data_IF_188968510177
#
_entry.id   IF_188968510177
#
_cell.length_a   1.000
_cell.length_b   1.000
_cell.length_c   1.000
_cell.angle_alpha   90.00
_cell.angle_beta   90.00
_cell.angle_gamma   90.00
#
_symmetry.space_group_name_H-M   'P 1'
#
loop_
_entity.id
_entity.type
_entity.pdbx_description
1 polymer ?
#
# COMPACT_ATOMS: atom_id res chain seq x y z
N UNK A 1 10.16 -5.11 46.21
CA UNK A 1 10.30 -5.43 45.23
C UNK A 1 9.25 -5.01 43.94
N UNK A 2 10.13 -4.48 42.76
CA UNK A 2 9.29 -4.50 41.69
C UNK A 2 8.33 -5.24 41.18
N UNK A 3 7.00 -4.39 41.08
CA UNK A 3 5.62 -5.92 40.58
C UNK A 3 6.54 -6.15 39.16
N UNK A 4 6.73 -7.62 39.14
CA UNK A 4 6.47 -8.24 37.52
C UNK A 4 5.42 -7.38 37.02
N UNK A 5 5.19 -6.64 35.98
CA UNK A 5 4.24 -5.98 35.52
C UNK A 5 3.87 -7.28 34.60
N UNK A 6 2.10 -7.57 35.02
CA UNK A 6 1.83 -9.08 34.42
C UNK A 6 1.52 -9.50 33.16
N UNK A 7 2.09 -8.17 32.17
CA UNK A 7 1.56 -8.82 30.78
C UNK A 7 2.87 -9.52 30.04
N UNK A 8 2.77 -9.71 28.99
CA UNK A 8 3.85 -10.27 28.12
C UNK A 8 4.42 -8.88 27.26
N UNK A 9 5.71 -8.70 27.15
CA UNK A 9 6.08 -7.23 26.79
C UNK A 9 6.04 -7.67 25.22
N UNK A 10 5.62 -9.37 24.71
CA UNK A 10 4.91 -9.01 23.43
C UNK A 10 3.71 -8.36 23.06
N UNK A 11 2.73 -9.08 24.09
CA UNK A 11 2.00 -8.55 23.98
C UNK A 11 1.77 -6.96 23.77
N UNK A 12 2.12 -6.52 24.64
CA UNK A 12 2.04 -5.10 24.74
C UNK A 12 2.42 -4.45 23.24
N UNK A 13 3.53 -4.88 22.95
CA UNK A 13 3.82 -4.27 21.25
C UNK A 13 3.43 -4.73 20.76
N UNK A 14 2.46 -5.89 20.37
CA UNK A 14 1.21 -6.27 19.93
C UNK A 14 0.06 -5.36 19.77
N UNK A 15 -0.37 -4.94 20.79
CA UNK A 15 -1.58 -4.22 21.26
C UNK A 15 -0.80 -2.01 20.61
N UNK A 16 0.25 -1.83 20.46
CA UNK A 16 0.95 -0.77 20.14
C UNK A 16 1.16 -1.01 18.56
N UNK A 17 1.85 -2.07 17.78
CA UNK A 17 1.48 -1.44 16.70
C UNK A 17 0.28 -0.96 15.83
N UNK A 18 -0.86 -2.06 16.40
CA UNK A 18 -2.34 -1.83 15.70
C UNK A 18 -2.89 0.10 16.39
N UNK A 19 -2.58 -0.11 17.58
CA UNK A 19 -3.10 1.06 18.10
C UNK A 19 -2.73 2.48 17.48
N UNK A 20 -1.14 2.41 17.23
CA UNK A 20 -0.56 3.95 16.44
C UNK A 20 -0.74 3.91 15.45
N UNK A 21 -1.01 2.48 14.64
CA UNK A 21 -0.86 2.58 13.47
C UNK A 21 -1.58 3.93 12.57
N UNK A 22 -2.66 4.22 12.95
CA UNK A 22 -3.02 5.46 12.53
C UNK A 22 -2.42 7.37 13.27
N UNK A 23 -1.64 6.86 14.36
CA UNK A 23 -1.06 8.21 14.83
C UNK A 23 0.69 8.67 14.13
N UNK A 24 1.31 7.31 13.16
CA UNK A 24 2.26 7.36 12.89
C UNK A 24 1.80 7.65 11.43
N UNK A 25 3.23 8.85 10.69
CA UNK A 25 2.76 8.40 8.86
C UNK A 25 3.37 7.49 8.38
N UNK A 26 2.39 6.72 7.25
CA UNK A 26 2.86 5.39 6.96
C UNK A 26 4.17 5.20 6.52
N UNK A 27 4.64 6.01 5.80
CA UNK A 27 6.02 5.73 5.51
C UNK A 27 7.33 5.97 6.40
N UNK A 28 6.85 6.58 7.91
CA UNK A 28 7.63 6.18 8.75
C UNK A 28 7.06 4.81 9.48
N UNK A 29 6.05 3.78 9.51
CA UNK A 29 5.94 3.26 10.41
C UNK A 29 6.41 1.94 10.36
N UNK A 30 7.38 1.50 9.35
CA UNK A 30 8.53 0.54 9.63
C UNK A 30 9.65 1.05 10.70
N UNK A 31 10.17 1.56 10.11
CA UNK A 31 11.34 2.58 10.88
C UNK A 31 10.99 2.51 12.54
N UNK A 32 9.40 3.35 12.76
CA UNK A 32 8.95 3.39 14.49
C UNK A 32 8.78 2.15 14.95
N UNK A 33 7.86 1.43 14.12
CA UNK A 33 7.95 0.18 14.78
C UNK A 33 8.96 -0.60 15.29
N UNK A 34 10.57 -0.73 14.13
CA UNK A 34 11.60 -1.34 14.36
C UNK A 34 12.34 -0.85 15.96
N UNK A 35 11.72 0.74 15.75
CA UNK A 35 12.59 0.96 16.97
C UNK A 35 12.02 0.74 18.67
N UNK A 36 10.35 0.50 18.24
CA UNK A 36 10.32 0.31 19.23
C UNK A 36 10.44 -1.56 20.30
N UNK A 37 10.39 -2.09 18.51
CA UNK A 37 11.08 -3.50 19.21
C UNK A 37 12.06 -3.76 19.96
N UNK A 38 12.91 -2.84 20.08
CA UNK A 38 13.95 -3.04 20.88
C UNK A 38 13.65 -2.91 22.67
N UNK A 39 12.64 -2.76 22.36
CA UNK A 39 11.70 -2.64 23.85
C UNK A 39 11.42 -4.06 24.86
N UNK A 40 11.24 -5.45 23.33
CA UNK A 40 10.68 -6.37 23.70
C UNK A 40 11.97 -7.75 23.34
N UNK A 41 12.83 -7.54 22.09
CA UNK A 41 13.89 -8.30 21.99
C UNK A 41 15.04 -7.05 21.90
N UNK A 42 16.06 -7.15 23.07
CA UNK A 42 17.26 -5.87 23.21
C UNK A 42 18.02 -6.59 21.77
N UNK A 43 18.25 -5.37 20.85
CA UNK A 43 19.36 -5.32 19.58
C UNK A 43 19.53 -3.78 19.36
N UNK A 44 20.73 -3.94 18.44
CA UNK A 44 21.38 -2.48 18.66
C UNK A 44 20.58 -2.18 17.08
N UNK A 45 20.41 -3.00 16.04
CA UNK A 45 20.15 -2.54 14.93
C UNK A 45 19.03 -3.16 14.23
N UNK A 46 18.35 -3.26 13.20
CA UNK A 46 16.88 -3.87 13.07
C UNK A 46 17.07 -3.39 11.04
N UNK A 47 16.56 -4.62 10.59
CA UNK A 47 16.45 -4.48 9.34
C UNK A 47 15.04 -4.83 8.42
N UNK A 48 14.14 -3.90 7.69
CA UNK A 48 13.17 -4.96 7.54
C UNK A 48 12.52 -4.86 6.09
N UNK A 49 13.09 -5.50 5.17
CA UNK A 49 12.67 -5.98 4.11
C UNK A 49 12.13 -6.34 3.66
N UNK A 50 11.12 -6.25 2.69
CA UNK A 50 10.43 -6.93 1.96
C UNK A 50 10.67 -6.50 -0.23
N UNK A 51 10.52 -7.85 -0.29
CA UNK A 51 10.98 -8.27 -1.90
C UNK A 51 10.51 -9.79 -2.16
N UNK A 52 10.24 -9.62 -3.95
CA UNK A 52 10.21 -11.01 -4.32
C UNK A 52 11.47 -11.96 -3.82
N UNK A 53 10.73 -13.43 -4.05
CA UNK A 53 11.93 -14.35 -3.83
C UNK A 53 12.48 -14.96 -4.92
N UNK A 54 11.99 -14.39 -6.15
CA UNK A 54 11.91 -14.81 -7.86
C UNK A 54 13.58 -13.92 -7.58
N UNK A 55 13.13 -12.74 -7.42
CA UNK A 55 14.35 -11.58 -8.16
C UNK A 55 15.55 -10.85 -7.27
N UNK A 56 15.23 -12.06 -6.21
CA UNK A 56 16.55 -11.77 -5.11
C UNK A 56 17.34 -10.68 -4.28
N UNK A 57 15.89 -9.27 -4.89
CA UNK A 57 16.58 -7.96 -4.12
C UNK A 57 15.10 -7.64 -2.97
N UNK A 58 15.41 -6.34 -2.31
CA UNK A 58 14.03 -5.83 -1.97
C UNK A 58 13.70 -4.94 -2.77
N UNK A 59 12.33 -4.70 -2.89
CA UNK A 59 11.50 -3.78 -3.74
C UNK A 59 11.21 -2.57 -2.38
N UNK A 60 11.07 -2.91 -1.11
CA UNK A 60 11.35 -1.54 -0.10
C UNK A 60 12.29 -2.37 1.15
N UNK A 61 12.74 -1.68 1.78
CA UNK A 61 13.60 -1.53 3.20
C UNK A 61 13.89 -0.67 3.84
N UNK A 62 13.59 -0.70 5.13
CA UNK A 62 14.30 -0.19 6.03
C UNK A 62 15.09 -0.26 7.07
N UNK A 63 16.13 0.63 7.60
CA UNK A 63 17.22 -0.20 8.40
C UNK A 63 16.90 1.22 9.57
N UNK A 64 17.25 0.72 10.64
CA UNK A 64 17.61 1.36 12.24
C UNK A 64 18.82 1.26 13.16
N UNK A 65 19.11 1.62 13.90
CA UNK A 65 20.19 1.56 15.00
C UNK A 65 21.50 2.19 14.10
N UNK A 66 21.17 3.19 13.58
CA UNK A 66 22.62 4.09 12.77
C UNK A 66 23.16 2.79 11.30
N UNK A 67 22.38 2.18 11.09
CA UNK A 67 22.49 1.40 9.48
C UNK A 67 22.46 2.01 8.85
N UNK A 68 23.94 2.58 7.33
CA UNK A 68 23.81 2.85 6.81
C UNK A 68 22.67 2.85 5.51
N UNK A 69 21.75 3.49 4.80
CA UNK A 69 20.65 3.46 4.21
C UNK A 69 21.26 2.62 2.86
N UNK A 70 22.32 2.32 2.66
CA UNK A 70 22.90 1.96 1.51
C UNK A 70 23.22 0.29 2.19
N UNK A 71 23.28 -0.32 3.36
CA UNK A 71 23.48 -1.70 3.56
C UNK A 71 22.73 -2.35 3.17
N UNK A 72 21.44 -2.50 2.77
CA UNK A 72 20.77 -3.30 1.79
C UNK A 72 21.15 -3.92 1.04
N UNK A 73 22.01 -3.14 -0.21
CA UNK A 73 22.54 -3.31 -1.63
C UNK A 73 23.90 -4.09 -1.45
N UNK A 74 24.80 -3.89 -0.07
CA UNK A 74 25.15 -4.87 0.45
C UNK A 74 25.38 -6.19 0.63
N UNK A 75 24.09 -6.36 1.07
CA UNK A 75 23.33 -7.96 1.17
C UNK A 75 23.18 -8.38 -0.14
N UNK A 76 22.70 -7.58 -1.01
CA UNK A 76 22.39 -7.87 -2.42
C UNK A 76 23.27 -8.47 -2.77
N UNK A 77 24.58 -7.54 -3.17
CA UNK A 77 25.69 -7.60 -3.49
C UNK A 77 26.85 -9.09 -2.96
N UNK A 78 26.35 -9.34 -1.79
CA UNK A 78 26.85 -10.26 -1.09
C UNK A 78 26.49 -10.99 -0.63
N UNK A 79 24.99 -11.63 -1.84
CA UNK A 79 23.66 -12.78 -1.63
C UNK A 79 24.17 -14.33 -1.70
N UNK A 80 25.22 -14.56 -3.16
CA UNK A 80 25.84 -15.41 -3.57
C UNK A 80 26.63 -16.44 -2.32
N UNK A 81 27.33 -15.67 -1.51
CA UNK A 81 28.33 -16.13 -0.21
C UNK A 81 27.40 -15.90 1.19
N UNK A 82 26.65 -15.42 1.95
CA UNK A 82 25.57 -15.17 2.61
C UNK A 82 24.96 -16.61 3.14
N UNK A 83 25.61 -16.90 4.06
CA UNK A 83 25.50 -17.53 4.82
C UNK A 83 24.25 -18.24 5.33
N UNK A 84 23.88 -17.24 6.18
CA UNK A 84 22.49 -17.80 6.54
C UNK A 84 20.93 -17.75 5.61
N UNK A 85 21.34 -16.95 3.95
CA UNK A 85 20.17 -16.68 3.51
C UNK A 85 19.66 -18.31 3.03
N UNK A 86 20.61 -19.34 2.65
CA UNK A 86 19.92 -21.02 1.90
C UNK A 86 19.10 -21.56 3.35
N UNK A 87 19.63 -21.42 4.47
CA UNK A 87 19.11 -22.06 6.14
C UNK A 87 17.52 -21.12 6.03
N UNK A 88 17.52 -19.43 5.97
CA UNK A 88 15.97 -18.77 5.90
C UNK A 88 15.02 -19.29 4.89
N UNK A 89 15.39 -19.89 3.85
CA UNK A 89 14.91 -19.92 2.54
C UNK A 89 13.99 -20.99 2.85
N UNK A 90 14.64 -22.04 3.20
CA UNK A 90 14.44 -23.83 3.94
C UNK A 90 13.38 -23.23 5.18
N UNK A 91 13.75 -22.73 6.04
CA UNK A 91 12.68 -22.20 7.14
C UNK A 91 12.17 -21.03 7.72
N UNK A 92 11.27 -20.83 6.91
CA UNK A 92 10.06 -19.91 6.84
C UNK A 92 9.40 -20.02 8.27
N UNK A 93 9.47 -18.32 8.77
CA UNK A 93 8.34 -17.84 9.75
C UNK A 93 9.22 -18.78 11.10
N UNK A 94 10.53 -19.40 10.85
CA UNK A 94 11.19 -19.26 12.01
C UNK A 94 12.63 -18.07 12.52
N UNK A 95 13.19 -18.18 13.01
CA UNK A 95 13.83 -17.30 13.42
C UNK A 95 15.51 -18.08 13.03
N UNK A 96 16.15 -17.51 12.46
CA UNK A 96 17.56 -17.90 12.45
C UNK A 96 18.53 -17.30 12.63
N UNK A 97 19.22 -17.75 13.63
CA UNK A 97 20.29 -17.47 14.36
C UNK A 97 21.83 -17.74 13.81
N UNK A 98 22.35 -16.72 13.19
CA UNK A 98 23.95 -17.15 12.07
C UNK A 98 24.45 -17.66 12.72
N UNK A 99 24.52 -17.47 14.26
CA UNK A 99 25.48 -18.39 15.23
C UNK A 99 25.15 -19.43 15.19
N UNK A 100 24.16 -19.85 14.87
CA UNK A 100 24.14 -21.72 14.85
C UNK A 100 24.51 -21.84 13.32
N UNK A 101 24.36 -21.44 12.43
CA UNK A 101 24.66 -21.64 11.05
C UNK A 101 26.17 -21.66 10.81
N UNK A 102 26.22 -20.89 11.36
CA UNK A 102 28.31 -20.83 11.05
C UNK A 102 29.05 -20.49 12.61
N UNK A 103 29.88 -21.34 13.19
CA UNK A 103 30.26 -20.82 14.26
C UNK A 103 31.23 -19.06 14.02
N UNK A 104 31.50 -18.35 15.27
CA UNK A 104 32.43 -17.02 15.04
C UNK A 104 33.16 -17.50 14.37
N UNK A 105 34.53 -18.61 14.67
CA UNK A 105 35.46 -18.58 14.36
C UNK A 105 35.22 -18.52 12.71
N UNK A 106 34.75 -19.08 12.11
CA UNK A 106 34.19 -19.35 10.50
C UNK A 106 34.28 -18.38 10.47
N UNK A 107 32.75 -17.38 10.54
CA UNK A 107 32.10 -16.42 10.70
C UNK A 107 33.18 -15.12 10.14
N UNK A 108 33.60 -14.85 11.42
CA UNK A 108 34.26 -13.75 11.53
C UNK A 108 35.80 -14.04 10.58
N UNK A 109 36.03 -15.27 10.01
CA UNK A 109 37.26 -14.84 8.84
C UNK A 109 36.35 -14.94 7.70
N UNK A 110 35.29 -15.57 7.67
CA UNK A 110 34.55 -15.78 6.17
C UNK A 110 34.59 -14.03 5.35
N UNK A 111 34.85 -14.15 4.00
CA UNK A 111 34.35 -13.19 2.92
C UNK A 111 33.25 -12.24 3.11
N UNK A 112 32.48 -13.10 3.52
CA UNK A 112 31.10 -12.49 3.59
C UNK A 112 31.12 -11.29 5.00
N UNK A 113 31.51 -11.99 6.13
CA UNK A 113 31.36 -11.13 7.40
C UNK A 113 32.39 -9.98 7.20
N UNK A 114 33.38 -9.97 6.37
CA UNK A 114 34.23 -8.96 6.13
C UNK A 114 34.39 -7.88 5.19
N UNK A 115 33.18 -8.25 4.31
CA UNK A 115 32.59 -7.08 3.69
C UNK A 115 31.27 -6.50 4.15
N UNK A 116 30.39 -7.53 4.85
CA UNK A 116 29.38 -7.07 4.89
C UNK A 116 28.98 -6.58 6.11
N UNK A 117 29.51 -7.34 7.23
CA UNK A 117 28.63 -6.91 8.86
C UNK A 117 30.60 -6.54 9.44
N UNK A 118 30.99 -6.63 9.27
CA UNK A 118 32.50 -6.38 9.41
C UNK A 118 32.70 -4.56 10.27
N UNK A 119 32.41 -3.95 8.78
CA UNK A 119 32.17 -2.52 8.71
C UNK A 119 31.54 -1.96 9.33
N UNK A 120 30.06 -2.64 10.05
CA UNK A 120 29.23 -1.66 10.94
C UNK A 120 29.53 -2.43 12.01
N UNK A 121 30.39 -3.00 13.00
CA UNK A 121 30.17 -3.86 13.71
C UNK A 121 29.31 -5.00 14.18
N UNK A 122 28.43 -5.56 13.10
CA UNK A 122 27.34 -6.22 13.65
C UNK A 122 28.35 -7.72 13.89
N UNK A 123 28.19 -8.22 14.63
CA UNK A 123 28.78 -10.08 15.53
C UNK A 123 27.40 -10.93 15.76
N UNK A 124 26.27 -10.54 15.79
CA UNK A 124 25.35 -11.42 16.21
C UNK A 124 23.95 -10.61 14.94
N UNK A 125 23.40 -12.27 14.83
CA UNK A 125 22.16 -11.42 13.83
C UNK A 125 21.25 -12.71 13.60
N UNK A 126 20.20 -12.04 14.11
CA UNK A 126 19.08 -13.15 14.12
C UNK A 126 17.94 -12.52 13.11
N UNK A 127 17.62 -13.64 12.22
CA UNK A 127 16.99 -13.47 11.14
C UNK A 127 15.52 -13.82 10.65
N UNK A 128 14.31 -13.74 10.10
CA UNK A 128 13.44 -14.33 10.11
C UNK A 128 12.66 -13.68 8.56
N UNK A 129 12.30 -15.10 7.72
CA UNK A 129 11.64 -14.57 6.85
C UNK A 129 10.00 -15.46 6.34
N UNK A 130 9.15 -14.02 6.46
CA UNK A 130 7.86 -14.33 6.18
C UNK A 130 7.87 -14.81 4.62
N UNK A 131 6.57 -15.52 4.05
CA UNK A 131 6.14 -15.72 2.75
C UNK A 131 5.08 -15.42 2.65
N UNK A 132 3.99 -14.78 1.50
CA UNK A 132 2.75 -14.71 1.54
C UNK A 132 2.62 -15.58 0.37
N UNK A 133 2.06 -16.93 0.16
CA UNK A 133 2.15 -17.89 -0.92
C UNK A 133 0.68 -17.25 -2.10
N UNK A 134 0.21 -16.24 -1.33
CA UNK A 134 -0.93 -15.67 -2.51
C UNK A 134 -0.25 -14.73 -3.55
N UNK A 135 0.80 -13.61 -2.52
CA UNK A 135 1.15 -12.71 -3.50
C UNK A 135 2.73 -12.84 -3.71
N UNK A 136 3.59 -13.91 -3.19
CA UNK A 136 4.47 -14.17 -3.56
C UNK A 136 5.47 -13.72 -2.22
N UNK A 137 5.19 -12.70 -2.04
CA UNK A 137 5.99 -11.58 -1.05
C UNK A 137 6.65 -12.86 -0.11
N UNK A 138 7.75 -12.08 -0.07
CA UNK A 138 8.93 -12.49 1.26
C UNK A 138 9.27 -10.99 1.53
N UNK A 139 9.10 -11.04 3.10
CA UNK A 139 9.09 -10.04 4.06
C UNK A 139 10.42 -10.33 4.81
N UNK A 140 11.73 -9.86 4.88
CA UNK A 140 12.99 -10.54 5.95
C UNK A 140 12.79 -9.41 7.04
N UNK A 141 12.86 -9.71 8.51
CA UNK A 141 12.84 -9.08 9.90
C UNK A 141 14.18 -9.53 10.31
N UNK A 142 15.41 -8.51 10.57
CA UNK A 142 16.62 -9.05 10.94
C UNK A 142 17.62 -8.04 12.00
N UNK A 143 17.22 -8.97 13.80
CA UNK A 143 17.89 -8.21 14.32
C UNK A 143 19.25 -8.37 14.44
N UNK A 144 20.11 -7.51 14.70
CA UNK A 144 21.83 -7.63 14.76
C UNK A 144 21.85 -6.91 16.14
N UNK A 145 23.60 -7.01 16.61
CA UNK A 145 24.02 -6.41 17.85
C UNK A 145 25.53 -6.79 17.38
N UNK A 146 26.44 -5.37 18.12
CA UNK A 146 27.67 -5.28 17.90
C UNK A 146 28.16 -6.22 19.23
N UNK A 147 28.02 -6.40 20.12
CA UNK A 147 28.62 -7.04 21.19
C UNK A 147 28.56 -8.50 20.99
N UNK A 148 29.46 -9.39 20.76
CA UNK A 148 29.63 -10.54 20.77
C UNK A 148 29.17 -11.78 21.71
N UNK A 149 29.63 -11.21 22.79
CA UNK A 149 28.72 -11.76 24.37
C UNK A 149 27.53 -11.39 24.45
N UNK A 150 26.58 -10.83 23.37
CA UNK A 150 25.32 -10.48 24.23
C UNK A 150 24.54 -11.66 22.74
N UNK A 151 24.90 -12.82 22.95
CA UNK A 151 24.10 -14.27 22.52
C UNK A 151 22.62 -14.04 22.54
N UNK A 152 22.11 -14.71 21.15
CA UNK A 152 20.27 -14.73 21.42
C UNK A 152 19.70 -15.80 22.18
N UNK A 153 18.92 -15.77 23.25
CA UNK A 153 18.50 -16.62 23.95
C UNK A 153 17.09 -17.48 23.70
N UNK A 154 17.37 -18.05 24.03
CA UNK A 154 15.96 -19.21 23.62
C UNK A 154 14.68 -18.32 23.97
N UNK A 155 14.62 -17.35 24.65
CA UNK A 155 13.50 -16.06 25.18
C UNK A 155 13.18 -15.26 24.09
N UNK A 156 14.60 -14.97 23.65
CA UNK A 156 14.83 -14.04 22.34
C UNK A 156 14.17 -14.47 21.13
N UNK A 157 14.57 -15.95 21.17
CA UNK A 157 14.40 -16.53 19.20
C UNK A 157 12.53 -16.58 19.59
N UNK A 158 11.93 -16.98 21.01
CA UNK A 158 10.47 -17.56 21.35
C UNK A 158 9.58 -15.86 20.44
N UNK A 159 10.22 -15.19 20.98
CA UNK A 159 9.71 -13.64 21.26
C UNK A 159 9.60 -13.28 19.30
N UNK A 160 11.21 -13.60 18.91
CA UNK A 160 11.49 -13.32 17.48
C UNK A 160 10.29 -14.12 16.64
N UNK A 161 9.83 -15.63 16.48
CA UNK A 161 9.09 -16.02 16.06
C UNK A 161 7.72 -15.64 15.76
N UNK A 162 7.18 -14.80 17.25
CA UNK A 162 5.85 -14.16 16.95
C UNK A 162 5.66 -13.03 16.26
N UNK A 163 7.27 -12.29 16.71
CA UNK A 163 6.57 -11.23 16.16
C UNK A 163 6.38 -10.69 14.26
N UNK A 164 7.37 -10.99 13.69
CA UNK A 164 7.45 -11.16 12.25
C UNK A 164 5.68 -11.20 11.38
N UNK A 165 4.64 -11.75 12.47
CA UNK A 165 3.66 -12.10 11.58
C UNK A 165 2.57 -10.74 12.14
N UNK A 166 3.11 -10.48 13.27
CA UNK A 166 2.20 -9.18 13.66
C UNK A 166 2.69 -7.66 13.14
N UNK A 167 4.01 -7.94 12.85
CA UNK A 167 4.69 -6.47 12.18
C UNK A 167 4.54 -6.46 10.82
N UNK A 168 4.50 -7.36 10.00
CA UNK A 168 4.09 -7.52 8.93
C UNK A 168 2.23 -7.14 8.25
N UNK A 169 1.39 -7.89 9.30
CA UNK A 169 -0.06 -7.82 9.75
C UNK A 169 -0.21 -6.38 9.77
N UNK A 170 0.13 -5.73 10.53
CA UNK A 170 -0.31 -4.30 11.47
C UNK A 170 0.25 -3.26 10.32
N UNK A 171 1.70 -3.63 9.35
CA UNK A 171 1.69 -2.76 8.29
C UNK A 171 0.46 -2.86 7.08
N UNK A 172 0.31 -4.14 6.62
CA UNK A 172 -0.89 -4.22 5.68
C UNK A 172 -2.04 -3.51 6.36
N UNK A 173 -2.34 -3.82 7.95
CA UNK A 173 -3.36 -3.12 7.98
C UNK A 173 -3.42 -1.37 8.08
N UNK A 174 -2.28 -0.74 8.72
CA UNK A 174 -1.90 0.35 8.52
C UNK A 174 -2.37 1.46 7.36
N UNK A 175 -2.07 -0.01 6.08
CA UNK A 175 -1.89 0.66 4.29
C UNK A 175 -3.72 0.59 4.26
N UNK A 176 -4.08 -0.78 4.44
CA UNK A 176 -5.68 -0.60 4.27
C UNK A 176 -6.59 0.55 5.02
N UNK A 177 -6.61 0.99 6.51
CA UNK A 177 -6.63 2.03 7.18
C UNK A 177 -6.72 3.13 6.28
N UNK A 178 -5.44 3.57 5.98
CA UNK A 178 -5.31 4.29 5.26
C UNK A 178 -5.81 4.46 3.54
N UNK A 179 -6.16 3.55 3.14
CA UNK A 179 -6.94 3.44 1.99
C UNK A 179 -8.02 3.53 2.18
N UNK A 180 -8.65 2.80 3.49
CA UNK A 180 -10.28 2.91 3.58
C UNK A 180 -10.82 4.53 4.16
N UNK A 181 -9.70 5.75 4.37
CA UNK A 181 -9.87 7.43 4.45
C UNK A 181 -9.45 7.65 3.02
N UNK A 182 -8.87 6.98 2.14
CA UNK A 182 -8.85 7.99 0.71
C UNK A 182 -10.57 7.17 0.19
N UNK A 183 -10.35 6.31 0.23
CA UNK A 183 -11.77 5.59 -0.18
C UNK A 183 -13.41 6.26 -0.09
N UNK A 184 -13.12 6.72 1.07
CA UNK A 184 -14.76 8.00 1.53
C UNK A 184 -14.65 8.54 0.47
N UNK A 185 -13.46 9.40 -0.80
CA UNK A 185 -14.44 10.08 -1.54
C UNK A 185 -14.12 9.25 -2.68
N UNK A 186 -13.93 8.23 -2.90
CA UNK A 186 -13.49 7.06 -4.24
C UNK A 186 -14.82 5.84 -4.37
N UNK A 187 -14.93 5.84 -5.70
CA UNK A 187 -15.90 4.55 -5.65
C UNK A 187 -16.08 3.37 -5.03
N UNK A 188 -16.99 2.88 -4.98
CA UNK A 188 -16.63 1.61 -4.22
C UNK A 188 -15.93 0.53 -5.10
N UNK A 189 -14.19 0.39 -4.63
CA UNK A 189 -13.47 -0.88 -5.26
C UNK A 189 -12.74 -1.41 -4.78
N UNK A 190 -11.05 -1.68 -4.85
CA UNK A 190 -10.44 -2.52 -4.26
C UNK A 190 -9.46 -1.78 -4.30
N UNK A 191 -8.03 -2.09 -3.59
CA UNK A 191 -6.95 -1.31 -3.48
C UNK A 191 -5.64 -2.25 -3.53
N UNK A 192 -4.11 -1.78 -3.93
CA UNK A 192 -2.93 -2.64 -4.03
C UNK A 192 -2.69 -1.54 -3.74
N UNK A 193 -0.80 -2.08 -2.91
CA UNK A 193 0.24 -1.24 -2.66
C UNK A 193 1.22 -2.05 -4.32
N UNK A 194 2.28 -1.05 -4.68
CA UNK A 194 2.71 -1.41 -5.47
C UNK A 194 4.03 -0.92 -5.64
N UNK A 195 5.31 -1.44 -6.01
CA UNK A 195 6.88 -0.47 -5.84
C UNK A 195 6.96 0.33 -7.30
N UNK A 196 7.62 1.10 -7.89
CA UNK A 196 8.09 1.53 -9.10
C UNK A 196 7.59 0.88 -10.54
N UNK A 197 7.98 -0.58 -10.03
CA UNK A 197 7.94 -1.66 -11.36
C UNK A 197 6.62 -2.11 -11.35
N UNK A 198 5.92 -1.60 -10.79
CA UNK A 198 4.33 -2.41 -10.52
C UNK A 198 4.56 -3.60 -9.88
N UNK A 199 5.03 -4.55 -9.38
CA UNK A 199 4.81 -5.34 -8.70
C UNK A 199 4.07 -5.11 -7.28
N UNK A 200 3.43 -6.09 -6.94
CA UNK A 200 2.43 -6.07 -5.76
C UNK A 200 3.10 -6.47 -4.88
N UNK A 201 3.38 -5.41 -3.31
CA UNK A 201 4.01 -5.57 -1.83
C UNK A 201 2.58 -5.72 -1.20
N UNK A 202 1.42 -4.91 -1.36
CA UNK A 202 -0.26 -5.90 -0.54
C UNK A 202 -1.31 -5.72 -1.64
N UNK A 203 -1.72 -6.41 -1.55
CA UNK A 203 -3.00 -6.48 -2.70
C UNK A 203 -4.80 -6.83 -1.86
N UNK A 204 -5.92 -6.17 -1.85
CA UNK A 204 -7.03 -6.61 -1.50
C UNK A 204 -7.23 -8.12 -2.37
N UNK A 205 -7.87 -8.75 -1.70
CA UNK A 205 -8.70 -10.04 -2.75
C UNK A 205 -9.42 -9.66 -4.18
N UNK A 206 -10.20 -8.51 -3.35
CA UNK A 206 -10.95 -7.84 -4.50
C UNK A 206 -10.39 -7.34 -6.00
N UNK A 207 -8.84 -6.89 -5.28
CA UNK A 207 -8.10 -6.21 -6.39
C UNK A 207 -7.41 -7.38 -7.53
N UNK A 208 -6.92 -8.52 -6.80
CA UNK A 208 -6.83 -9.46 -7.56
C UNK A 208 -7.72 -10.22 -8.50
N UNK A 209 -8.95 -10.28 -8.06
CA UNK A 209 -9.98 -10.69 -8.90
C UNK A 209 -10.38 -9.74 -9.68
N UNK A 210 -10.18 -8.42 -9.05
CA UNK A 210 -10.11 -7.00 -10.71
C UNK A 210 -9.61 -7.67 -11.84
N UNK A 211 -8.40 -8.04 -11.20
CA UNK A 211 -7.17 -8.04 -12.69
C UNK A 211 -7.57 -9.50 -13.28
N UNK A 212 -7.75 -10.26 -12.53
CA UNK A 212 -7.89 -11.82 -13.01
C UNK A 212 -9.11 -12.06 -14.52
N UNK A 213 -10.11 -10.97 -13.89
CA UNK A 213 -11.56 -11.02 -14.66
C UNK A 213 -10.85 -10.00 -15.98
N UNK A 214 -10.23 -9.08 -15.84
CA UNK A 214 -9.73 -7.88 -16.41
C UNK A 214 -8.62 -8.47 -17.50
N UNK A 215 -8.17 -8.94 -17.41
CA UNK A 215 -6.35 -9.71 -17.70
C UNK A 215 -6.37 -11.28 -17.42
N UNK A 216 -7.34 -11.87 -18.33
CA UNK A 216 -7.30 -13.40 -18.02
C UNK A 216 -5.96 -14.52 -18.60
N UNK A 217 -5.15 -13.21 -19.11
CA UNK A 217 -3.89 -14.03 -19.75
C UNK A 217 -2.49 -13.22 -19.11
N UNK A 218 -2.56 -12.54 -17.88
CA UNK A 218 -1.39 -12.21 -17.35
C UNK A 218 -0.44 -12.69 -16.86
N UNK A 219 0.77 -12.61 -17.40
CA UNK A 219 2.05 -13.34 -17.61
C UNK A 219 2.62 -13.75 -16.07
N UNK A 220 2.76 -12.64 -15.30
CA UNK A 220 3.37 -12.86 -13.89
C UNK A 220 1.93 -11.92 -13.11
N UNK A 221 1.17 -13.14 -12.20
CA UNK A 221 0.41 -12.64 -11.15
C UNK A 221 1.08 -11.74 -9.95
N UNK A 222 2.22 -11.45 -10.32
CA UNK A 222 2.70 -10.94 -9.05
C UNK A 222 3.36 -9.15 -9.23
N UNK A 223 2.35 -9.02 -10.49
CA UNK A 223 2.97 -7.68 -10.81
C UNK A 223 1.92 -6.83 -12.01
N UNK A 224 1.69 -5.99 -12.24
CA UNK A 224 0.48 -5.37 -13.10
C UNK A 224 0.68 -5.38 -14.03
N UNK A 225 -0.64 -5.73 -14.55
CA UNK A 225 -0.97 -6.21 -15.87
C UNK A 225 -0.86 -4.86 -17.13
N UNK A 226 -0.91 -3.88 -16.57
CA UNK A 226 -0.55 -1.79 -16.75
C UNK A 226 0.29 -1.48 -16.74
N UNK A 227 0.84 -0.35 -17.38
CA UNK A 227 1.95 0.81 -16.35
C UNK A 227 0.91 1.80 -15.46
N UNK A 228 1.91 1.71 -14.74
CA UNK A 228 1.82 2.24 -13.05
C UNK A 228 1.37 3.85 -13.32
N UNK A 229 0.70 4.11 -13.42
CA UNK A 229 -0.12 5.34 -13.72
C UNK A 229 0.67 6.78 -12.83
N UNK A 230 0.43 7.72 -13.32
CA UNK A 230 1.55 8.97 -12.48
C UNK A 230 0.34 9.31 -11.04
N UNK A 231 1.30 9.43 -9.81
CA UNK A 231 0.56 10.16 -8.51
C UNK A 231 -0.18 10.81 -8.74
N UNK A 232 -1.94 10.77 -8.40
CA UNK A 232 -2.20 12.10 -8.02
C UNK A 232 -3.36 11.51 -9.70
N UNK A 233 -3.43 10.97 -10.31
CA UNK A 233 -4.04 10.51 -11.37
C UNK A 233 -5.28 9.73 -11.36
N UNK A 234 -6.37 9.95 -11.56
CA UNK A 234 -7.04 8.96 -12.29
C UNK A 234 -6.90 8.43 -13.54
N UNK A 235 -6.89 6.91 -14.07
CA UNK A 235 -7.53 6.50 -15.58
C UNK A 235 -8.57 5.80 -15.99
N UNK A 236 -8.56 5.60 -17.07
CA UNK A 236 -9.22 4.06 -17.45
C UNK A 236 -8.40 3.30 -18.60
N UNK A 237 -9.06 2.11 -18.08
CA UNK A 237 -7.77 0.69 -18.77
C UNK A 237 -8.86 0.50 -19.29
N UNK A 238 -8.87 -0.16 -20.25
CA UNK A 238 -9.65 -0.80 -21.31
C UNK A 238 -10.66 -1.00 -21.25
N UNK A 239 -11.41 0.60 -20.96
CA UNK A 239 -12.39 1.25 -21.03
C UNK A 239 -13.30 0.03 -20.01
N UNK A 240 -13.03 -0.40 -19.19
CA UNK A 240 -13.96 -1.19 -18.26
C UNK A 240 -13.29 -1.12 -16.86
N UNK A 241 -12.23 -0.79 -16.69
CA UNK A 241 -11.42 -0.07 -15.41
C UNK A 241 -10.96 1.04 -15.21
N UNK A 242 -11.42 1.79 -14.16
CA UNK A 242 -10.67 3.07 -13.30
C UNK A 242 -9.54 2.13 -12.35
N UNK A 243 -8.46 2.90 -12.32
CA UNK A 243 -7.95 3.38 -11.22
C UNK A 243 -6.88 4.35 -11.22
N UNK A 244 -7.04 4.43 -9.53
CA UNK A 244 -6.23 5.89 -9.58
C UNK A 244 -4.98 5.97 -8.50
N UNK A 245 -4.28 6.14 -8.35
CA UNK A 245 -3.02 5.94 -8.21
C UNK A 245 -2.57 7.90 -7.20
N UNK A 246 -1.89 6.76 -6.14
CA UNK A 246 -1.32 8.29 -4.89
C UNK A 246 0.27 7.44 -4.86
N UNK A 247 1.03 8.35 -4.32
CA UNK A 247 2.47 8.23 -3.91
C UNK A 247 2.37 8.43 -2.39
N UNK A 248 3.23 7.18 -1.75
CA UNK A 248 3.17 6.81 -0.15
C UNK A 248 4.74 6.35 0.20
N UNK A 249 5.69 7.72 0.20
CA UNK A 249 7.01 7.30 0.15
C UNK A 249 7.45 6.77 -1.26
N UNK A 250 8.32 5.42 -0.90
CA UNK A 250 8.84 4.55 -2.30
C UNK A 250 7.77 3.40 -2.89
N UNK A 251 6.41 4.05 -2.16
CA UNK A 251 5.62 2.75 -2.82
C UNK A 251 4.42 3.75 -3.41
N UNK A 252 3.75 3.01 -4.23
CA UNK A 252 2.20 3.56 -4.94
C UNK A 252 0.97 2.56 -4.35
N UNK A 253 0.09 3.73 -4.22
CA UNK A 253 -1.34 3.36 -3.71
C UNK A 253 -2.46 3.12 -4.81
N UNK A 254 -2.45 2.11 -5.47
CA UNK A 254 -3.81 1.88 -6.80
C UNK A 254 -5.32 1.22 -5.79
N UNK A 255 -5.80 2.68 -6.12
CA UNK A 255 -7.26 1.51 -6.05
C UNK A 255 -8.00 1.61 -7.30
N UNK A 256 -8.19 0.22 -7.85
CA UNK A 256 -9.58 -0.30 -8.75
C UNK A 256 -10.85 0.11 -8.90
N UNK A 257 -11.99 -0.28 -9.87
CA UNK A 257 -12.89 0.06 -9.76
C UNK A 257 -13.42 -0.34 -11.19
N UNK A 258 -14.47 -0.88 -10.88
CA UNK A 258 -15.46 -1.11 -12.30
C UNK A 258 -15.42 0.33 -13.07
N UNK A 259 -15.26 1.04 -13.94
CA UNK A 259 -15.50 2.19 -14.86
C UNK A 259 -16.60 2.43 -14.98
N UNK A 260 -17.54 3.22 -14.28
CA UNK A 260 -19.27 3.73 -14.35
C UNK A 260 -18.86 5.07 -15.21
N UNK A 261 -20.42 5.08 -15.33
CA UNK A 261 -20.82 6.31 -16.73
C UNK A 261 -20.10 7.65 -16.06
N UNK A 262 -20.27 7.68 -14.82
CA UNK A 262 -19.08 9.30 -14.28
C UNK A 262 -17.82 9.01 -14.49
N UNK A 263 -17.24 8.08 -14.68
CA UNK A 263 -15.88 8.10 -14.83
C UNK A 263 -15.26 8.39 -16.17
N UNK A 264 -15.97 8.38 -17.01
CA UNK A 264 -15.61 8.86 -18.31
C UNK A 264 -15.42 10.55 -18.76
N UNK A 265 -16.31 11.21 -17.32
CA UNK A 265 -16.33 12.67 -17.40
C UNK A 265 -14.86 12.70 -17.02
N UNK A 266 -14.76 14.22 -17.87
CA UNK A 266 -12.82 15.15 -17.23
C UNK A 266 -13.19 15.72 -16.23
N UNK A 267 -12.15 15.95 -15.38
CA UNK A 267 -12.66 16.76 -13.81
C UNK A 267 -13.48 17.85 -13.93
N UNK A 268 -13.19 18.90 -14.92
CA UNK A 268 -14.38 20.15 -15.04
C UNK A 268 -15.89 19.61 -15.27
N UNK A 269 -16.03 18.50 -15.91
CA UNK A 269 -17.52 17.88 -16.36
C UNK A 269 -18.01 17.09 -14.91
N UNK A 270 -17.11 16.76 -14.14
CA UNK A 270 -17.65 15.94 -12.72
C UNK A 270 -17.73 16.91 -11.68
N UNK A 271 -17.19 17.76 -11.54
CA UNK A 271 -17.13 18.90 -11.03
C UNK A 271 -18.77 19.89 -11.26
N UNK A 272 -19.03 19.64 -12.47
CA UNK A 272 -20.18 20.22 -13.13
C UNK A 272 -21.92 19.61 -12.59
N UNK A 273 -21.29 18.37 -12.54
CA UNK A 273 -22.33 17.25 -12.12
C UNK A 273 -22.40 17.12 -10.87
N UNK A 274 -21.72 17.08 -10.38
CA UNK A 274 -21.64 17.22 -8.79
C UNK A 274 -22.14 18.51 -7.79
N UNK A 275 -22.00 19.56 -8.49
CA UNK A 275 -22.84 20.37 -8.01
C UNK A 275 -24.25 20.56 -8.60
N UNK A 276 -24.57 20.02 -9.79
CA UNK A 276 -26.16 19.91 -10.07
C UNK A 276 -26.52 19.10 -9.53
N UNK A 277 -25.82 17.81 -9.55
CA UNK A 277 -26.63 16.98 -8.55
C UNK A 277 -26.99 17.62 -7.07
N UNK A 278 -26.27 18.17 -6.74
CA UNK A 278 -26.40 18.78 -5.15
C UNK A 278 -27.59 19.92 -5.10
N UNK A 279 -28.67 19.85 -6.14
CA UNK A 279 -29.39 20.94 -5.58
C UNK A 279 -29.00 22.14 -6.60
N UNK A 280 -27.94 22.83 -6.63
CA UNK A 280 -27.43 23.64 -7.16
C UNK A 280 -27.83 24.03 -8.47
N UNK A 281 -28.12 25.50 -8.48
CA UNK A 281 -28.46 26.48 -9.98
C UNK A 281 -27.29 26.25 -10.98
N UNK A 282 -27.93 26.48 -12.37
CA UNK A 282 -26.68 27.15 -13.28
C UNK A 282 -25.93 28.33 -12.65
N UNK A 283 -26.41 29.00 -12.07
CA UNK A 283 -25.94 30.54 -11.68
C UNK A 283 -24.88 30.08 -10.45
N UNK A 284 -25.65 28.95 -9.65
CA UNK A 284 -24.92 28.89 -7.89
C UNK A 284 -23.46 27.74 -8.42
N UNK A 285 -24.03 26.80 -9.21
CA UNK A 285 -22.45 26.43 -9.93
C UNK A 285 -21.65 26.67 -10.62
N UNK A 286 -22.19 27.89 -11.64
CA UNK A 286 -20.86 28.72 -11.79
C UNK A 286 -20.33 29.82 -10.91
N UNK A 287 -20.71 30.32 -10.08
CA UNK A 287 -20.35 30.80 -9.00
C UNK A 287 -19.11 29.80 -7.95
N UNK A 288 -19.72 28.67 -7.99
CA UNK A 288 -19.01 27.85 -7.05
C UNK A 288 -17.75 27.28 -7.90
N UNK A 289 -17.65 27.24 -9.23
CA UNK A 289 -16.77 26.64 -10.25
C UNK A 289 -15.98 27.73 -10.48
N UNK A 290 -16.78 28.76 -10.69
CA UNK A 290 -15.70 30.00 -10.92
C UNK A 290 -15.57 30.53 -12.62
N UNK A 291 -16.83 29.94 -13.30
CA UNK A 291 -16.84 29.92 -14.86
C UNK A 291 -18.21 31.15 -15.17
N UNK A 292 -18.88 31.14 -16.50
CA UNK A 292 -20.09 31.72 -16.48
C UNK A 292 -20.86 30.59 -16.44
N UNK A 293 -22.03 30.97 -16.36
CA UNK A 293 -23.77 30.01 -16.23
C UNK A 293 -24.09 29.77 -17.64
N UNK A 294 -23.69 30.36 -19.02
CA UNK A 294 -23.61 29.77 -20.30
C UNK A 294 -22.64 28.32 -20.25
N UNK A 295 -21.43 28.61 -19.62
CA UNK A 295 -20.37 27.55 -19.99
C UNK A 295 -20.49 26.47 -19.05
N UNK A 296 -21.32 26.44 -17.78
CA UNK A 296 -22.15 25.62 -17.30
C UNK A 296 -23.37 24.70 -18.04
N UNK A 297 -24.26 25.45 -18.90
CA UNK A 297 -25.01 25.03 -19.84
C UNK A 297 -24.77 24.22 -20.76
N UNK A 298 -23.60 24.81 -21.40
CA UNK A 298 -22.82 23.96 -22.47
C UNK A 298 -22.45 22.73 -22.09
N UNK A 299 -21.67 22.91 -20.83
CA UNK A 299 -20.97 21.47 -20.78
C UNK A 299 -22.06 20.15 -20.24
N UNK A 300 -23.32 20.59 -19.09
CA UNK A 300 -24.50 19.93 -19.11
C UNK A 300 -24.54 19.25 -20.24
N UNK A 301 -24.82 20.00 -21.60
CA UNK A 301 -25.81 19.81 -22.75
C UNK A 301 -24.74 18.57 -23.36
N UNK A 302 -23.36 18.49 -22.78
CA UNK A 302 -22.39 17.72 -23.24
C UNK A 302 -22.25 16.39 -22.64
N UNK A 303 -22.21 16.69 -21.64
CA UNK A 303 -22.42 15.55 -20.48
C UNK A 303 -23.74 15.05 -20.34
N UNK A 304 -24.97 15.04 -20.54
CA UNK A 304 -26.24 14.53 -21.04
C UNK A 304 -26.03 13.51 -22.40
N UNK A 305 -25.42 14.22 -23.16
CA UNK A 305 -25.52 12.90 -24.48
C UNK A 305 -24.17 12.11 -24.02
N UNK A 306 -22.95 12.53 -23.62
CA UNK A 306 -22.22 11.40 -23.02
C UNK A 306 -22.01 10.22 -21.99
N UNK A 307 -23.53 10.40 -20.86
CA UNK A 307 -23.84 9.62 -20.25
C UNK A 307 -25.09 8.97 -20.88
N UNK A 308 -25.80 9.70 -21.90
CA UNK A 308 -27.12 9.13 -22.51
C UNK A 308 -27.80 9.07 -21.15
N UNK A 309 -27.77 10.50 -20.29
CA UNK A 309 -29.20 10.84 -19.76
C UNK A 309 -29.97 11.93 -19.90
N UNK A 310 -31.30 12.25 -19.85
CA UNK A 310 -31.87 13.18 -20.63
C UNK A 310 -32.16 14.02 -19.16
N UNK A 311 -32.05 13.49 -18.25
CA UNK A 311 -33.05 14.68 -16.61
C UNK A 311 -32.11 14.96 -15.82
N UNK A 312 -31.94 15.82 -15.26
CA UNK A 312 -31.35 16.59 -13.98
C UNK A 312 -31.72 15.36 -13.06
N UNK A 313 -32.32 14.77 -12.93
CA UNK A 313 -32.63 13.60 -12.11
C UNK A 313 -32.05 12.30 -12.31
N UNK A 314 -32.52 11.66 -13.63
CA UNK A 314 -31.42 11.22 -14.08
C UNK A 314 -29.95 11.16 -14.16
N UNK A 315 -29.40 12.47 -13.99
CA UNK A 315 -28.28 12.66 -13.77
C UNK A 315 -27.76 12.38 -12.57
N UNK A 316 -28.77 12.73 -11.44
CA UNK A 316 -28.42 12.92 -9.99
C UNK A 316 -28.72 10.87 -9.40
N UNK A 317 -29.20 10.57 -10.43
CA UNK A 317 -29.30 9.48 -9.44
C UNK A 317 -28.36 8.23 -9.91
N UNK A 318 -27.56 8.56 -11.28
CA UNK A 318 -26.08 8.14 -11.49
C UNK A 318 -25.07 8.84 -10.63
N UNK A 319 -25.36 9.72 -9.84
CA UNK A 319 -24.09 10.21 -9.09
C UNK A 319 -24.53 9.88 -7.37
N UNK A 320 -25.37 9.23 -6.53
CA UNK A 320 -26.34 9.22 -5.81
C UNK A 320 -27.38 8.07 -6.12
N UNK A 321 -27.11 6.79 -5.97
CA UNK A 321 -28.10 5.97 -6.50
C UNK A 321 -29.10 5.09 -4.99
N UNK A 322 -28.39 5.71 -4.24
CA UNK A 322 -29.07 5.39 -3.01
C UNK A 322 -29.90 6.53 -1.89
N UNK A 323 -29.90 7.69 -2.82
CA UNK A 323 -30.86 8.76 -2.26
C UNK A 323 -31.45 9.64 -3.58
N UNK A 324 -32.50 9.01 -4.10
CA UNK A 324 -32.73 9.32 -5.04
C UNK A 324 -33.59 11.12 -4.75
N UNK A 325 -33.57 12.26 -5.67
CA UNK A 325 -34.03 13.55 -5.82
C UNK A 325 -35.26 13.55 -5.56
N UNK A 326 -35.89 14.60 -4.20
CA UNK A 326 -37.05 14.89 -4.08
C UNK A 326 -37.96 15.03 -5.86
N UNK A 327 -39.13 14.51 -5.42
CA UNK A 327 -39.90 14.33 -6.38
C UNK A 327 -40.41 16.20 -6.80
N UNK A 328 -40.30 17.14 -6.27
CA UNK A 328 -40.70 18.34 -6.40
C UNK A 328 -40.22 19.31 -7.25
N UNK A 329 -39.03 19.56 -8.21
CA UNK A 329 -38.37 19.91 -9.19
C UNK A 329 -37.81 19.41 -10.29
N UNK A 330 -39.36 18.82 -10.97
CA UNK A 330 -38.64 18.33 -12.20
C UNK A 330 -38.88 19.74 -13.22
N UNK A 331 -38.04 19.89 -14.26
CA UNK A 331 -37.06 20.64 -15.35
C UNK A 331 -38.48 20.61 -16.18
N UNK A 332 -39.35 21.55 -16.68
CA UNK A 332 -39.86 21.52 -17.92
C UNK A 332 -39.42 21.28 -18.98
N UNK A 333 -39.72 20.59 -19.85
CA UNK A 333 -39.08 20.24 -21.05
C UNK A 333 -38.76 21.47 -21.94
N UNK A 334 -37.43 21.48 -22.37
CA UNK A 334 -37.02 22.87 -22.99
C UNK A 334 -37.43 21.97 -24.30
N UNK A 335 -38.56 22.55 -25.10
CA UNK A 335 -39.24 22.54 -26.13
C UNK A 335 -37.89 22.99 -27.26
N UNK A 336 -37.90 22.26 -28.42
CA UNK A 336 -36.70 22.92 -29.46
C UNK A 336 -37.35 24.11 -30.19
N UNK A 337 -37.19 25.37 -30.39
CA UNK A 337 -37.17 26.02 -31.38
C UNK A 337 -37.77 25.50 -32.54
N UNK A 338 -39.40 25.94 -33.06
CA UNK A 338 -39.52 25.26 -34.20
C UNK A 338 -39.30 26.53 -35.71
N UNK A 339 -38.50 25.68 -36.41
CA UNK A 339 -38.33 26.36 -37.67
C UNK A 339 -39.65 27.16 -38.42
N UNK A 340 -38.92 28.43 -39.14
CA UNK A 340 -40.22 29.20 -39.51
C UNK A 340 -39.93 28.04 -40.96
N UNK A 341 -41.56 28.29 -41.42
CA UNK A 341 -41.77 27.78 -42.85
C UNK A 341 -42.27 28.93 -43.55
N UNK A 342 -40.95 29.47 -44.71
CA UNK A 342 -41.57 29.64 -45.97
C UNK A 342 -40.33 29.81 -46.85
#
# INVERSE_FOLDING_TARGET
MPQSDPVDPVDRYVARLYRWALSVAPEKYRAWALNELRSVVDHDFALWGTGLLSDARFHSVTVTGGLPQDFPHLLEETRSINPILPVMLRQLDEPVDLQRVMPDEALFKSAFYQRTFAPHGITRVLATAHLDPRSGLYSLITLYRRDPARVWTETDLARQRRLPFHLVNAASHLFFLHLAKIHEKLPSGAAAVVDAQGRFHESQPRFLDFLDRHFPGRRDPQTLPFDLPPPGTQQMINDALCVRCESMGDLWVLHLWPAGPLDRLTTREREIVLAVSQGLSFKQAARKIGIAPSTVANHLYRIYRKLDVYSRTELALLVYPENPPDKTDAPRAVTAPLSPAH
#
